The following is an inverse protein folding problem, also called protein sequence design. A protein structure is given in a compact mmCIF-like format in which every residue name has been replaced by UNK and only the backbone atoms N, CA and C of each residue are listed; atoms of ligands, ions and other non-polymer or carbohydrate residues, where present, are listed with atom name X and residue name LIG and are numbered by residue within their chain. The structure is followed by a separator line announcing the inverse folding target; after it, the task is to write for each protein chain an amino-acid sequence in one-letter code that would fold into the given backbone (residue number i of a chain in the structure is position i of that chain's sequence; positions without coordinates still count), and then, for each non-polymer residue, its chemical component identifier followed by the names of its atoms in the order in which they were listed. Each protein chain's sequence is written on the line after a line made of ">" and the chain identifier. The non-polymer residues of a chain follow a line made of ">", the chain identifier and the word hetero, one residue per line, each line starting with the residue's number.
data_IF_891846330984
#
_entry.id   IF_891846330984
#
_cell.length_a   1.000
_cell.length_b   1.000
_cell.length_c   1.000
_cell.angle_alpha   90.00
_cell.angle_beta   90.00
_cell.angle_gamma   90.00
#
_symmetry.space_group_name_H-M   'P 1'
#
loop_
_entity.id
_entity.type
_entity.pdbx_description
1 polymer ?
#
# COMPACT_ATOMS: atom_id res chain seq x y z
N UNK A 1 19.82 -14.44 -10.55
CA UNK A 1 21.13 -13.56 -10.50
C UNK A 1 20.88 -12.52 -9.32
N UNK A 2 22.50 -11.64 -8.83
CA UNK A 2 21.89 -11.37 -7.52
C UNK A 2 23.12 -9.64 -7.81
N UNK A 3 22.36 -8.77 -7.45
CA UNK A 3 23.20 -7.45 -7.51
C UNK A 3 23.22 -6.79 -6.21
N UNK A 4 24.46 -6.73 -5.73
CA UNK A 4 24.66 -5.91 -4.38
C UNK A 4 25.37 -4.37 -4.25
N UNK A 5 24.79 -3.66 -3.60
CA UNK A 5 25.35 -2.31 -3.97
C UNK A 5 25.77 -1.93 -5.15
N UNK A 6 24.66 -1.59 -5.80
CA UNK A 6 25.30 -1.42 -7.04
C UNK A 6 24.20 0.10 -7.43
N UNK A 7 24.92 0.94 -8.56
CA UNK A 7 24.16 1.99 -8.55
C UNK A 7 23.27 1.80 -9.97
N UNK A 8 22.72 1.92 -9.54
CA UNK A 8 21.43 1.77 -11.41
C UNK A 8 20.52 2.85 -11.85
N UNK A 9 21.00 4.10 -11.10
CA UNK A 9 20.14 5.73 -11.24
C UNK A 9 20.03 5.90 -12.39
N UNK A 10 18.81 6.25 -12.95
CA UNK A 10 18.31 6.12 -14.24
C UNK A 10 18.48 5.11 -15.50
N UNK A 11 18.95 4.03 -14.64
CA UNK A 11 19.17 2.86 -15.84
C UNK A 11 17.86 2.11 -16.49
N UNK A 12 17.63 1.66 -17.37
CA UNK A 12 16.68 1.43 -18.58
C UNK A 12 16.74 -0.08 -18.42
N UNK A 13 16.28 -0.63 -17.54
CA UNK A 13 16.04 -2.17 -17.42
C UNK A 13 14.52 -2.66 -17.92
N UNK A 14 14.16 -1.91 -18.88
CA UNK A 14 12.52 -2.36 -19.49
C UNK A 14 12.89 -3.72 -20.44
N UNK A 15 11.88 -4.13 -20.30
CA UNK A 15 10.88 -5.28 -20.87
C UNK A 15 12.06 -6.70 -20.83
N UNK A 16 12.96 -6.67 -19.62
CA UNK A 16 13.75 -7.69 -19.43
C UNK A 16 13.35 -8.39 -18.71
N UNK A 17 13.50 -9.83 -18.79
CA UNK A 17 13.43 -10.79 -17.84
C UNK A 17 14.25 -10.90 -17.13
N UNK A 18 13.69 -10.41 -15.41
CA UNK A 18 15.24 -10.64 -14.42
C UNK A 18 14.24 -11.47 -13.30
N UNK A 19 13.69 -12.59 -13.95
CA UNK A 19 12.63 -13.84 -12.54
C UNK A 19 13.44 -14.06 -11.47
N UNK A 20 13.32 -13.87 -10.47
CA UNK A 20 14.44 -14.47 -9.55
C UNK A 20 15.43 -13.81 -9.30
N UNK A 21 15.40 -12.23 -10.14
CA UNK A 21 16.47 -11.72 -9.04
C UNK A 21 16.68 -11.17 -7.83
N UNK A 22 17.75 -10.64 -7.20
CA UNK A 22 17.70 -10.40 -6.05
C UNK A 22 19.03 -8.60 -6.56
N UNK A 23 17.86 -8.00 -5.89
CA UNK A 23 18.51 -6.65 -5.98
C UNK A 23 18.53 -6.55 -4.39
N UNK A 24 19.70 -5.88 -3.88
CA UNK A 24 20.44 -5.63 -2.58
C UNK A 24 21.25 -4.41 -1.82
N UNK A 25 20.69 -3.72 -1.42
CA UNK A 25 21.05 -2.54 -1.31
C UNK A 25 21.57 -1.31 -2.30
N UNK A 26 21.37 -1.66 -3.28
CA UNK A 26 21.42 -1.09 -4.51
C UNK A 26 20.30 0.37 -4.98
N UNK A 27 20.93 1.18 -5.45
CA UNK A 27 20.21 2.52 -5.76
C UNK A 27 19.30 2.33 -7.00
N UNK A 28 18.24 2.46 -6.86
CA UNK A 28 17.36 2.43 -8.31
C UNK A 28 16.87 3.74 -8.68
N UNK A 29 16.96 5.09 -8.33
CA UNK A 29 16.41 6.15 -8.36
C UNK A 29 15.86 5.92 -9.79
N UNK A 30 15.04 6.32 -10.36
CA UNK A 30 14.23 6.78 -11.81
C UNK A 30 15.10 5.85 -12.38
N UNK A 31 15.10 4.15 -12.31
CA UNK A 31 15.54 3.19 -12.76
C UNK A 31 14.55 2.27 -13.39
N UNK A 32 14.33 2.33 -14.93
CA UNK A 32 12.76 2.25 -15.67
C UNK A 32 13.02 0.50 -15.99
N UNK A 33 12.11 -0.17 -14.71
CA UNK A 33 11.51 -1.48 -15.28
C UNK A 33 10.41 -1.57 -15.92
N UNK A 34 10.01 -0.89 -16.84
CA UNK A 34 8.62 -0.71 -17.42
C UNK A 34 8.43 -1.91 -18.30
N UNK A 35 7.16 -2.57 -18.12
CA UNK A 35 6.96 -4.34 -19.08
C UNK A 35 8.15 -5.22 -17.95
N UNK A 36 9.21 -4.94 -17.47
CA UNK A 36 9.89 -6.01 -17.31
C UNK A 36 9.37 -7.33 -16.66
N UNK A 37 10.09 -8.73 -16.34
CA UNK A 37 9.26 -9.30 -15.93
C UNK A 37 10.43 -9.89 -14.37
N UNK A 38 9.45 -9.59 -13.34
CA UNK A 38 9.97 -9.36 -11.87
C UNK A 38 9.80 -10.55 -11.16
N UNK A 39 8.84 -11.52 -11.52
CA UNK A 39 8.19 -12.69 -10.45
C UNK A 39 9.44 -13.17 -9.73
N UNK A 40 8.94 -13.81 -9.08
CA UNK A 40 10.15 -13.98 -7.75
C UNK A 40 11.26 -13.14 -7.03
N UNK A 41 10.90 -11.69 -7.52
CA UNK A 41 12.42 -11.45 -7.57
C UNK A 41 12.45 -10.46 -6.26
N UNK A 42 13.71 -10.29 -5.50
CA UNK A 42 13.75 -9.71 -4.24
C UNK A 42 14.57 -8.47 -4.32
N UNK A 43 13.57 -7.63 -3.76
CA UNK A 43 14.42 -5.92 -3.66
C UNK A 43 13.93 -5.68 -1.66
N UNK A 44 15.79 -5.86 -1.82
CA UNK A 44 16.17 -6.15 -0.33
C UNK A 44 17.32 -4.79 -0.14
N UNK A 45 16.43 -3.62 1.01
CA UNK A 45 17.18 -2.36 1.19
C UNK A 45 17.44 -1.29 0.45
N UNK A 46 16.88 -1.43 -0.94
CA UNK A 46 16.82 -0.59 -1.84
C UNK A 46 16.51 0.73 -1.90
N UNK A 47 17.05 2.29 -2.17
CA UNK A 47 16.63 3.19 -2.65
C UNK A 47 16.03 3.40 -3.50
N UNK A 48 15.00 3.51 -3.87
CA UNK A 48 14.42 3.88 -5.51
C UNK A 48 13.51 4.71 -5.55
N UNK A 49 13.74 6.04 -5.13
CA UNK A 49 12.46 7.01 -5.29
C UNK A 49 12.45 7.37 -6.96
N UNK A 50 11.36 7.47 -7.31
CA UNK A 50 10.56 7.77 -8.69
C UNK A 50 10.81 6.58 -9.98
N UNK A 51 10.96 5.36 -8.05
CA UNK A 51 11.04 3.85 -9.72
C UNK A 51 10.22 3.49 -10.35
N UNK A 52 10.17 3.34 -11.87
CA UNK A 52 9.34 2.93 -13.03
C UNK A 52 8.72 1.64 -12.86
N UNK A 53 8.09 1.02 -12.14
CA UNK A 53 7.37 -0.85 -12.41
C UNK A 53 6.44 -0.67 -13.26
N UNK A 54 5.66 0.72 -14.41
CA UNK A 54 4.50 0.50 -15.18
C UNK A 54 4.71 -0.79 -15.84
N UNK A 55 3.50 -1.36 -15.49
CA UNK A 55 3.41 -2.97 -15.92
C UNK A 55 4.17 -3.69 -15.92
N UNK A 56 5.12 -4.04 -15.56
CA UNK A 56 6.00 -4.89 -14.94
C UNK A 56 5.14 -6.07 -14.21
N UNK A 57 5.39 -7.15 -14.48
CA UNK A 57 5.01 -8.34 -13.58
C UNK A 57 6.21 -8.75 -12.31
N UNK A 58 5.50 -8.40 -11.25
CA UNK A 58 5.93 -8.60 -9.90
C UNK A 58 5.01 -9.69 -9.13
N UNK A 59 4.77 -10.64 -9.81
CA UNK A 59 4.06 -11.64 -8.94
C UNK A 59 4.84 -12.58 -7.99
N UNK A 60 4.65 -13.00 -6.49
CA UNK A 60 5.14 -12.99 -5.65
C UNK A 60 6.46 -12.54 -5.45
N UNK A 61 6.63 -11.40 -6.19
CA UNK A 61 8.12 -10.36 -5.13
C UNK A 61 8.03 -10.02 -3.94
N UNK A 62 9.26 -10.11 -3.24
CA UNK A 62 9.52 -9.42 -2.18
C UNK A 62 10.13 -7.91 -2.17
N UNK A 63 9.50 -7.36 -1.36
CA UNK A 63 10.12 -5.66 -1.21
C UNK A 63 10.30 -5.50 0.38
N UNK A 64 11.40 -5.43 0.27
CA UNK A 64 11.78 -5.55 2.33
C UNK A 64 12.69 -4.34 1.95
N UNK A 65 11.96 -3.39 3.01
CA UNK A 65 12.97 -2.28 3.71
C UNK A 65 13.15 -1.38 2.74
N UNK A 66 12.19 -0.75 1.64
CA UNK A 66 13.02 -0.50 0.30
C UNK A 66 12.62 0.88 0.51
N UNK A 67 13.08 2.41 -0.44
CA UNK A 67 12.51 3.65 -0.32
C UNK A 67 12.27 3.61 -2.04
N UNK A 68 10.75 3.45 -1.87
CA UNK A 68 9.96 3.23 -3.41
C UNK A 68 8.98 4.98 -3.73
N UNK A 69 9.57 5.49 -2.56
CA UNK A 69 8.35 7.31 -2.73
C UNK A 69 8.20 7.68 -4.25
N UNK A 70 7.05 7.49 -4.42
CA UNK A 70 6.38 8.09 -5.73
C UNK A 70 7.30 6.72 -7.19
N UNK A 71 7.05 5.77 -6.28
CA UNK A 71 7.20 4.89 -7.21
C UNK A 71 6.17 4.61 -8.49
N UNK A 72 6.41 4.22 -9.53
CA UNK A 72 5.15 4.40 -10.57
C UNK A 72 4.97 2.01 -10.46
N UNK A 73 4.03 2.18 -10.14
CA UNK A 73 3.23 0.97 -10.08
C UNK A 73 1.85 0.45 -11.19
N UNK A 74 1.27 1.59 -12.01
CA UNK A 74 0.24 1.68 -12.66
C UNK A 74 0.44 0.66 -13.52
N UNK A 75 -0.46 -0.68 -13.78
CA UNK A 75 -0.92 -1.70 -14.55
C UNK A 75 0.09 -2.61 -14.39
N UNK A 76 1.14 -2.42 -12.85
CA UNK A 76 1.91 -3.39 -12.99
C UNK A 76 1.04 -4.81 -12.17
N UNK A 77 1.62 -5.84 -11.99
CA UNK A 77 1.02 -7.07 -11.85
C UNK A 77 1.51 -7.35 -10.65
N UNK A 78 1.12 -7.59 -8.91
CA UNK A 78 1.53 -7.04 -7.64
C UNK A 78 1.30 -8.85 -6.94
N UNK A 79 0.20 -9.35 -7.99
CA UNK A 79 -0.14 -10.74 -7.12
C UNK A 79 0.69 -11.27 -6.33
N UNK A 80 0.31 -11.39 -4.76
CA UNK A 80 1.48 -12.09 -3.89
C UNK A 80 2.71 -11.80 -3.46
N UNK A 81 2.21 -10.37 -4.09
CA UNK A 81 3.38 -9.45 -3.74
C UNK A 81 3.91 -9.17 -2.17
N UNK A 82 5.22 -8.70 -1.45
CA UNK A 82 4.54 -8.07 -0.11
C UNK A 82 5.67 -7.34 -0.14
N UNK A 83 5.23 -6.07 0.29
CA UNK A 83 5.73 -5.28 1.17
C UNK A 83 5.88 -4.45 1.98
N UNK A 84 7.03 -5.20 2.91
CA UNK A 84 7.40 -5.04 4.39
C UNK A 84 8.73 -3.86 4.49
N UNK A 85 8.09 -3.07 5.62
CA UNK A 85 9.21 -1.89 6.28
C UNK A 85 9.35 -1.14 4.92
N UNK A 86 8.46 -0.61 4.39
CA UNK A 86 8.79 0.00 2.74
C UNK A 86 8.47 1.45 3.28
N UNK A 87 8.77 2.19 2.25
CA UNK A 87 8.32 3.68 1.96
C UNK A 87 7.79 3.57 0.23
N UNK A 88 6.77 3.87 0.38
CA UNK A 88 5.79 3.84 -1.24
C UNK A 88 4.99 5.55 -0.95
N UNK A 89 4.85 6.11 -0.05
CA UNK A 89 4.65 7.96 -0.03
C UNK A 89 4.80 8.12 -1.59
N UNK A 90 3.12 8.37 -1.83
CA UNK A 90 2.94 9.05 -2.83
C UNK A 90 2.41 7.67 -4.45
N UNK A 91 2.92 6.39 -4.02
CA UNK A 91 3.32 5.53 -4.90
C UNK A 91 1.90 5.48 -5.41
N UNK A 92 2.28 5.16 -6.94
CA UNK A 92 0.90 5.36 -7.78
C UNK A 92 1.24 3.64 -8.43
N UNK A 93 -0.18 3.01 -7.48
CA UNK A 93 -0.99 1.56 -8.00
C UNK A 93 -1.93 1.89 -9.08
N UNK A 94 -2.29 3.07 -9.77
CA UNK A 94 -3.30 2.80 -10.36
C UNK A 94 -3.51 1.28 -11.39
N UNK A 95 -4.58 1.14 -12.01
CA UNK A 95 -4.83 -0.25 -12.72
C UNK A 95 -3.66 -1.51 -12.46
N UNK A 96 -3.29 -1.41 -10.94
CA UNK A 96 -2.35 -2.20 -10.48
C UNK A 96 -3.26 -3.44 -10.29
N UNK A 97 -2.84 -5.14 -11.14
CA UNK A 97 -3.37 -6.22 -10.89
C UNK A 97 -2.72 -6.64 -8.88
N UNK A 98 -3.86 -6.62 -8.08
CA UNK A 98 -3.19 -6.94 -6.78
C UNK A 98 -4.30 -7.63 -5.72
N UNK A 99 -3.84 -9.22 -6.24
CA UNK A 99 -4.58 -10.62 -5.59
C UNK A 99 -3.36 -10.66 -4.41
N UNK A 100 -4.18 -10.89 -3.22
CA UNK A 100 -3.26 -11.15 -2.30
C UNK A 100 -1.98 -10.33 -1.70
N UNK A 101 -1.94 -9.44 -2.59
CA UNK A 101 -0.96 -8.43 -2.17
C UNK A 101 -0.89 -7.77 -0.58
N UNK A 102 0.40 -7.89 -0.09
CA UNK A 102 0.94 -7.87 1.49
C UNK A 102 1.16 -6.51 1.62
N UNK A 103 0.69 -5.69 2.83
CA UNK A 103 1.72 -4.66 2.71
C UNK A 103 2.05 -4.73 4.57
N UNK A 104 2.80 -4.37 5.03
CA UNK A 104 3.26 -4.65 6.20
C UNK A 104 3.85 -3.41 7.05
N UNK A 105 4.09 -2.85 8.10
CA UNK A 105 5.32 -1.64 8.64
C UNK A 105 5.35 -0.69 7.64
N UNK A 106 4.49 -0.38 6.64
CA UNK A 106 4.76 -0.06 5.49
C UNK A 106 4.29 1.32 5.03
N UNK A 107 4.69 2.87 5.14
CA UNK A 107 3.78 3.77 4.44
C UNK A 107 3.89 4.05 3.03
N UNK A 108 2.08 4.08 2.95
CA UNK A 108 1.50 4.35 1.52
C UNK A 108 1.04 5.58 1.82
N UNK A 109 1.52 6.93 2.78
CA UNK A 109 0.79 8.00 2.46
C UNK A 109 0.80 8.52 1.26
N UNK A 110 -0.20 9.27 1.15
CA UNK A 110 -0.42 9.91 -0.01
C UNK A 110 -0.37 8.93 -1.58
N UNK A 111 -0.74 7.98 -1.16
CA UNK A 111 -0.31 6.52 -2.43
C UNK A 111 -1.92 6.75 -2.97
N UNK A 112 -1.79 5.76 -4.33
CA UNK A 112 -3.10 5.45 -4.90
C UNK A 112 -3.13 4.39 -4.95
N UNK A 113 -3.97 3.75 -4.59
CA UNK A 113 -4.47 2.12 -4.22
C UNK A 113 -5.76 1.88 -5.05
N UNK A 114 -6.47 2.74 -5.85
CA UNK A 114 -8.19 2.64 -6.36
C UNK A 114 -8.41 1.25 -6.12
N UNK A 115 -9.39 0.68 -5.43
CA UNK A 115 -10.35 -0.89 -5.87
C UNK A 115 -9.38 -1.85 -5.57
N UNK A 116 -8.39 -1.79 -4.85
CA UNK A 116 -7.67 -2.67 -3.86
C UNK A 116 -8.29 -3.62 -2.84
N UNK A 117 -8.49 -4.94 -3.06
CA UNK A 117 -8.70 -5.81 -1.94
C UNK A 117 -7.65 -6.44 -1.01
N UNK A 118 -8.57 -5.72 0.31
CA UNK A 118 -7.99 -6.14 1.59
C UNK A 118 -8.97 -6.69 2.19
N UNK A 119 -9.53 -7.91 1.55
CA UNK A 119 -10.72 -8.79 2.07
C UNK A 119 -10.17 -9.94 2.87
N UNK A 120 -10.74 -9.45 4.50
CA UNK A 120 -9.68 -10.67 5.76
C UNK A 120 -8.57 -10.48 5.86
N UNK A 121 -8.07 -9.36 5.02
CA UNK A 121 -6.78 -9.25 5.25
C UNK A 121 -6.30 -8.47 6.88
N UNK A 122 -4.96 -9.15 7.30
CA UNK A 122 -4.72 -8.62 9.01
C UNK A 122 -3.61 -7.53 8.43
N UNK A 123 -4.21 -5.96 8.65
CA UNK A 123 -3.29 -5.11 7.98
C UNK A 123 -2.37 -4.37 9.20
N UNK A 124 -0.98 -4.60 9.66
CA UNK A 124 -0.29 -3.95 10.39
C UNK A 124 0.59 -3.22 10.11
N UNK A 125 0.83 -2.19 11.09
CA UNK A 125 1.32 -0.75 10.74
C UNK A 125 1.98 -0.58 9.78
N UNK A 126 0.19 0.01 9.13
CA UNK A 126 0.46 0.55 7.54
C UNK A 126 -0.17 1.46 7.60
N UNK A 127 0.88 2.66 6.87
CA UNK A 127 0.10 4.10 7.10
C UNK A 127 -0.60 4.50 5.31
N UNK A 128 -1.83 4.61 5.69
CA UNK A 128 -2.74 5.31 4.78
C UNK A 128 -3.03 6.84 4.46
N UNK A 129 -2.43 7.33 5.64
CA UNK A 129 -3.28 8.82 5.79
C UNK A 129 -2.76 9.54 4.52
N UNK A 130 -4.11 9.98 4.14
CA UNK A 130 -4.01 10.80 2.64
C UNK A 130 -4.25 10.12 1.10
N UNK A 131 -3.96 8.74 1.33
CA UNK A 131 -3.88 7.70 0.48
C UNK A 131 -5.63 7.69 -0.11
N UNK A 132 -5.48 7.75 -2.18
CA UNK A 132 -6.71 7.65 -2.31
C UNK A 132 -7.03 5.98 -1.95
N UNK A 133 -8.18 5.49 -1.62
CA UNK A 133 -8.43 3.67 -1.07
C UNK A 133 -9.65 4.09 -1.66
N UNK A 134 -10.07 4.80 -2.95
CA UNK A 134 -11.52 4.48 -3.56
C UNK A 134 -11.83 3.27 -4.09
N UNK A 135 -12.89 2.97 -3.49
CA UNK A 135 -13.80 1.44 -4.07
C UNK A 135 -12.96 0.16 -3.28
N UNK A 136 -12.05 0.74 -2.14
CA UNK A 136 -11.08 -0.47 -1.82
C UNK A 136 -12.07 -1.43 -1.14
N UNK A 137 -11.81 -2.51 -0.86
CA UNK A 137 -12.64 -4.11 -0.04
C UNK A 137 -11.74 -4.20 1.15
N UNK A 138 -12.39 -3.68 2.10
CA UNK A 138 -11.87 -4.07 3.60
C UNK A 138 -12.41 -4.84 4.50
N UNK A 139 -13.90 -5.38 4.05
CA UNK A 139 -14.31 -5.94 4.93
C UNK A 139 -13.82 -7.26 5.32
N UNK A 140 -14.05 -7.38 6.44
CA UNK A 140 -13.85 -8.73 7.44
C UNK A 140 -12.01 -8.01 7.66
N UNK A 141 -11.38 -7.60 7.55
CA UNK A 141 -10.17 -6.66 7.78
C UNK A 141 -9.56 -6.12 8.88
N UNK A 142 -8.71 -6.86 9.41
CA UNK A 142 -8.08 -6.07 10.74
C UNK A 142 -6.82 -5.23 10.75
N UNK A 143 -7.64 -3.88 11.15
CA UNK A 143 -6.51 -3.13 11.31
C UNK A 143 -5.62 -3.06 13.09
N UNK A 144 -4.39 -3.09 13.01
CA UNK A 144 -3.53 -2.89 14.21
C UNK A 144 -2.72 -1.77 13.78
N UNK A 145 -2.31 -0.74 14.66
CA UNK A 145 -1.69 0.43 14.66
C UNK A 145 -1.43 1.16 13.46
N UNK A 146 -2.25 0.99 12.76
CA UNK A 146 -2.74 1.47 11.20
C UNK A 146 -3.34 3.16 11.32
N UNK A 147 -2.80 3.79 9.69
CA UNK A 147 -3.34 5.10 9.69
C UNK A 147 -4.56 4.79 8.58
N UNK A 148 -5.70 5.71 8.70
CA UNK A 148 -6.56 6.25 7.58
C UNK A 148 -6.64 7.32 7.50
N UNK A 149 -6.00 7.88 8.20
CA UNK A 149 -6.10 9.27 8.91
C UNK A 149 -6.49 10.34 7.19
N UNK A 150 -7.89 11.13 7.02
CA UNK A 150 -7.86 11.66 5.97
C UNK A 150 -7.81 11.21 4.45
N UNK A 151 -7.80 9.53 4.39
CA UNK A 151 -7.62 8.81 3.44
C UNK A 151 -8.97 9.03 2.12
N UNK A 152 -9.15 9.04 1.22
CA UNK A 152 -10.37 9.19 0.37
C UNK A 152 -10.73 7.71 0.36
N UNK A 153 -12.19 7.54 1.09
CA UNK A 153 -12.53 6.45 1.08
C UNK A 153 -14.03 6.16 0.27
N UNK A 154 -14.10 7.07 -0.92
CA UNK A 154 -15.45 6.76 -1.76
C UNK A 154 -15.92 5.64 -1.67
N UNK A 155 -16.55 5.06 -2.05
CA UNK A 155 -16.91 3.60 -2.73
C UNK A 155 -16.37 2.39 -1.57
N UNK A 156 -15.63 2.85 -0.33
CA UNK A 156 -14.68 1.95 0.04
C UNK A 156 -15.64 1.22 1.07
N UNK A 157 -15.56 -0.39 1.32
CA UNK A 157 -16.08 -1.50 1.71
C UNK A 157 -15.67 -1.71 3.70
N UNK A 158 -16.30 -1.91 4.21
CA UNK A 158 -15.61 -1.97 5.26
C UNK A 158 -16.88 -2.75 6.29
N UNK A 159 -17.48 -3.61 5.85
CA UNK A 159 -18.44 -4.62 6.68
C UNK A 159 -17.88 -5.62 7.80
N UNK A 160 -17.85 -5.40 8.86
CA UNK A 160 -17.46 -6.32 9.58
C UNK A 160 -16.07 -6.02 9.87
N UNK A 161 -15.25 -5.12 9.34
CA UNK A 161 -14.30 -4.48 9.91
C UNK A 161 -14.03 -4.55 11.05
N UNK A 162 -12.61 -4.98 11.83
CA UNK A 162 -12.41 -4.59 13.46
C UNK A 162 -11.06 -3.42 12.68
N UNK A 163 -11.48 -2.07 13.13
CA UNK A 163 -10.88 -0.78 13.30
C UNK A 163 -10.21 -0.68 13.96
N UNK A 164 -9.99 -0.94 15.72
CA UNK A 164 -9.76 -0.83 16.70
C UNK A 164 -7.96 -1.25 16.91
N UNK A 165 -7.54 0.36 17.03
CA UNK A 165 -6.21 0.74 16.83
C UNK A 165 -5.69 1.11 15.83
N UNK A 166 -6.41 1.51 14.59
CA UNK A 166 -6.34 2.02 13.78
C UNK A 166 -6.93 4.13 13.70
N UNK A 167 -5.82 4.52 13.19
CA UNK A 167 -5.87 6.05 13.24
C UNK A 167 -7.20 6.65 12.18
N UNK A 168 -8.37 7.04 12.46
CA UNK A 168 -9.52 6.80 11.79
C UNK A 168 -9.88 8.87 11.38
N UNK A 169 -8.94 9.76 11.88
CA UNK A 169 -9.25 10.79 12.23
C UNK A 169 -9.73 11.51 10.87
N UNK A 170 -10.25 12.38 10.76
CA UNK A 170 -10.86 12.76 9.65
C UNK A 170 -11.42 12.44 8.53
N UNK A 171 -11.95 10.90 9.01
CA UNK A 171 -13.13 10.35 8.46
C UNK A 171 -14.55 10.94 8.49
N UNK A 172 -15.29 11.06 7.39
CA UNK A 172 -16.10 11.37 7.18
C UNK A 172 -17.62 10.47 7.57
N UNK A 173 -18.68 10.19 8.52
CA UNK A 173 -19.37 9.46 8.11
C UNK A 173 -20.57 9.59 7.80
N UNK A 174 -20.34 10.10 6.58
CA UNK A 174 -21.80 10.49 5.76
C UNK A 174 -22.00 9.76 4.90
N UNK A 175 -21.67 8.36 5.09
CA UNK A 175 -22.61 7.24 4.74
C UNK A 175 -22.31 6.14 5.18
N UNK A 176 -22.80 5.73 6.51
CA UNK A 176 -22.45 4.95 7.74
C UNK A 176 -22.64 3.97 6.96
N UNK A 177 -23.67 2.92 6.32
CA UNK A 177 -23.87 2.21 5.48
C UNK A 177 -22.01 0.90 5.05
N UNK A 178 -21.57 1.45 4.64
CA UNK A 178 -19.84 1.33 4.40
C UNK A 178 -19.37 0.86 5.69
N UNK A 179 -19.78 0.95 6.79
CA UNK A 179 -19.45 0.63 8.01
C UNK A 179 -20.03 -0.47 8.70
N UNK A 180 -20.99 -1.17 7.94
CA UNK A 180 -22.29 -1.84 8.80
C UNK A 180 -21.67 -2.90 9.49
N UNK A 181 -21.70 -3.29 10.39
CA UNK A 181 -20.99 -4.20 11.66
C UNK A 181 -19.40 -4.00 12.04
N UNK A 182 -19.11 -3.22 11.46
CA UNK A 182 -17.33 -2.57 11.55
C UNK A 182 -17.55 -2.74 13.24
N UNK A 183 -15.92 -3.01 13.86
CA UNK A 183 -15.74 -2.35 15.48
C UNK A 183 -14.95 -1.92 15.50
N UNK A 184 -15.14 -0.44 16.39
CA UNK A 184 -14.46 0.76 16.93
C UNK A 184 -14.43 0.31 18.17
N UNK A 185 -13.07 1.24 19.03
CA UNK A 185 -13.13 1.52 19.80
C UNK A 185 -13.94 2.77 20.68
N UNK A 186 -13.99 2.68 21.92
CA UNK A 186 -15.07 3.67 22.67
C UNK A 186 -14.43 5.35 22.65
N UNK A 187 -13.04 5.35 22.28
CA UNK A 187 -12.15 6.55 22.47
C UNK A 187 -12.59 6.45 20.88
N UNK A 188 -12.24 5.88 20.13
CA UNK A 188 -12.36 6.06 18.26
C UNK A 188 -13.99 7.05 18.24
N UNK A 189 -15.23 6.36 18.73
CA UNK A 189 -16.43 6.87 18.87
C UNK A 189 -16.34 8.14 19.56
N UNK A 190 -15.71 8.48 20.62
CA UNK A 190 -15.53 9.83 21.02
C UNK A 190 -14.98 10.58 20.02
N UNK A 191 -14.25 10.41 19.05
CA UNK A 191 -13.25 10.86 18.34
C UNK A 191 -14.02 11.63 17.36
N UNK A 192 -14.38 10.71 16.30
CA UNK A 192 -15.67 10.61 15.51
C UNK A 192 -16.79 11.53 16.26
N UNK A 193 -17.48 11.65 17.08
CA UNK A 193 -18.16 12.56 17.70
C UNK A 193 -18.12 13.87 17.75
N UNK A 194 -16.86 13.52 18.40
CA UNK A 194 -16.24 14.81 18.39
C UNK A 194 -15.83 16.12 17.08
N UNK A 195 -15.69 15.42 15.83
CA UNK A 195 -15.48 15.86 14.56
C UNK A 195 -16.86 15.96 14.12
N UNK A 196 -18.08 15.82 14.13
CA UNK A 196 -19.49 15.77 14.02
C UNK A 196 -20.00 16.96 15.18
N UNK A 197 -19.01 17.84 15.78
CA UNK A 197 -19.70 18.64 16.64
C UNK A 197 -19.80 18.21 17.93
N UNK A 198 -20.29 17.09 18.63
CA UNK A 198 -20.86 16.20 19.27
C UNK A 198 -19.74 16.47 20.22
N UNK A 199 -20.01 16.55 21.90
CA UNK A 199 -19.56 16.45 22.96
C UNK A 199 -20.06 14.92 23.70
N UNK A 200 -18.88 14.47 23.67
CA UNK A 200 -19.17 12.73 24.34
C UNK A 200 -18.56 13.19 26.02
N UNK A 201 -19.65 12.98 27.05
CA UNK A 201 -19.45 13.05 28.63
C UNK A 201 -19.22 11.57 29.15
#
# INVERSE_FOLDING_TARGET
>A
MRLLNCDLDEVDLSNLDMTGWCFEDCILKRTNFTGATLDDAAFASCRGAFVDFTAAKLVEATIEKCDFNNGKFGGATVTQASFVGCKLTGADFTRARAHAVLFKETTLSAAYLPGFSFHKVKIERVDFSLADLARCDFREASFSGSSLREANLVDARFEGADLRGADLGGIRLHDARKFKGATISRDQAGALLAEMGLRVL
#
